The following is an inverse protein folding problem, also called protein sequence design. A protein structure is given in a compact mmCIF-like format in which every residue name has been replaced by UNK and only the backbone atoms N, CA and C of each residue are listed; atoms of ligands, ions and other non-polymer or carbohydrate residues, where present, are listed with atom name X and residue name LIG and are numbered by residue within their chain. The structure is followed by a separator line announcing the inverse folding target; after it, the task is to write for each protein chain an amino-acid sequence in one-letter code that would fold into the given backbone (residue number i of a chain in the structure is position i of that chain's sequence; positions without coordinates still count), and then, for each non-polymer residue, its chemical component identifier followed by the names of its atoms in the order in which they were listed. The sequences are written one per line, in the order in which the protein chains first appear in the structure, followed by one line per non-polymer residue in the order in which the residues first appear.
data_IF_668991291994
#
_entry.id   IF_668991291994
#
_cell.length_a   1.000
_cell.length_b   1.000
_cell.length_c   1.000
_cell.angle_alpha   90.00
_cell.angle_beta   90.00
_cell.angle_gamma   90.00
#
_symmetry.space_group_name_H-M   'P 1'
#
loop_
_entity.id
_entity.type
_entity.pdbx_description
1 polymer ?
#
# COMPACT_ATOMS: atom_id res chain seq x y z
N UNK A 1 -64.38 66.01 -10.23
CA UNK A 1 -64.61 66.37 -11.68
C UNK A 1 -63.63 67.25 -12.20
N UNK A 2 -62.46 66.35 -13.24
CA UNK A 2 -60.84 66.86 -13.65
C UNK A 2 -59.68 67.22 -13.10
N UNK A 3 -58.28 67.05 -13.20
CA UNK A 3 -57.65 67.68 -13.31
C UNK A 3 -55.74 66.27 -13.70
N UNK A 4 -55.75 65.60 -14.32
CA UNK A 4 -54.67 66.16 -15.63
C UNK A 4 -53.21 66.15 -14.58
N UNK A 5 -52.29 65.64 -14.79
CA UNK A 5 -51.14 65.14 -15.00
C UNK A 5 -49.95 66.51 -14.36
N UNK A 6 -48.58 65.44 -13.90
CA UNK A 6 -47.26 65.63 -14.57
C UNK A 6 -46.89 64.81 -13.77
N UNK A 7 -45.38 64.41 -14.49
CA UNK A 7 -43.87 64.08 -13.91
C UNK A 7 -44.06 62.97 -12.83
N UNK A 8 -43.97 61.45 -14.00
CA UNK A 8 -42.85 60.47 -13.29
C UNK A 8 -42.59 59.47 -14.33
N UNK A 9 -41.88 59.63 -15.44
CA UNK A 9 -41.55 58.97 -16.79
C UNK A 9 -40.00 59.68 -17.69
N UNK A 10 -38.69 59.85 -16.18
CA UNK A 10 -37.50 59.49 -17.34
C UNK A 10 -36.63 59.15 -15.92
N UNK A 11 -35.66 58.28 -16.21
CA UNK A 11 -34.63 57.98 -15.13
C UNK A 11 -34.77 56.29 -14.67
N UNK A 12 -34.94 55.47 -15.08
CA UNK A 12 -34.90 53.29 -14.52
C UNK A 12 -34.96 53.10 -15.54
N UNK A 13 -33.70 53.23 -16.76
CA UNK A 13 -33.11 52.37 -17.63
C UNK A 13 -31.68 52.08 -17.39
N UNK A 14 -31.40 52.14 -16.01
CA UNK A 14 -30.17 51.17 -16.26
C UNK A 14 -30.65 49.76 -15.50
N UNK A 15 -30.77 49.11 -15.92
CA UNK A 15 -30.08 47.81 -15.76
C UNK A 15 -28.99 47.07 -15.42
N UNK A 16 -28.69 46.44 -14.04
CA UNK A 16 -26.99 46.27 -14.05
C UNK A 16 -27.16 44.91 -14.51
N UNK A 17 -25.91 45.79 -15.81
CA UNK A 17 -25.68 44.34 -16.74
C UNK A 17 -25.43 42.96 -15.76
N UNK A 18 -25.86 42.30 -16.13
CA UNK A 18 -25.25 40.94 -14.96
C UNK A 18 -24.27 40.48 -15.47
N UNK A 19 -22.80 40.66 -14.93
CA UNK A 19 -22.05 40.25 -15.02
C UNK A 19 -22.18 38.94 -15.29
N UNK A 20 -22.02 37.97 -16.14
CA UNK A 20 -21.91 36.56 -16.41
C UNK A 20 -20.81 36.38 -16.26
N UNK A 21 -20.30 36.00 -15.54
CA UNK A 21 -18.87 35.29 -15.13
C UNK A 21 -19.26 34.29 -15.95
N UNK A 22 -18.28 34.08 -17.54
CA UNK A 22 -18.19 32.78 -17.84
C UNK A 22 -17.87 31.43 -17.09
N UNK A 23 -18.35 30.56 -16.70
CA UNK A 23 -18.55 29.49 -15.87
C UNK A 23 -17.07 28.74 -16.80
N UNK A 24 -16.21 28.20 -16.63
CA UNK A 24 -15.48 27.43 -17.51
C UNK A 24 -15.77 25.83 -16.89
N UNK A 25 -16.58 25.23 -17.46
CA UNK A 25 -16.34 23.56 -17.40
C UNK A 25 -15.10 23.24 -17.41
N UNK A 26 -14.40 22.53 -16.73
CA UNK A 26 -13.70 21.98 -16.41
C UNK A 26 -13.67 20.18 -16.40
N UNK A 27 -13.43 19.84 -17.40
CA UNK A 27 -13.51 18.04 -17.34
C UNK A 27 -12.27 17.44 -16.22
N UNK A 28 -12.67 16.66 -15.43
CA UNK A 28 -11.31 16.33 -14.31
C UNK A 28 -11.95 14.60 -14.09
N UNK A 29 -10.31 14.27 -14.34
CA UNK A 29 -10.90 12.69 -14.17
C UNK A 29 -11.02 12.11 -12.85
N UNK A 30 -12.17 11.06 -12.66
CA UNK A 30 -12.25 10.12 -11.14
C UNK A 30 -11.56 9.41 -10.66
N UNK A 31 -11.26 10.01 -9.77
CA UNK A 31 -9.81 9.48 -8.78
C UNK A 31 -11.04 8.91 -7.77
N UNK A 32 -10.73 7.75 -6.93
CA UNK A 32 -10.33 6.83 -5.93
C UNK A 32 -9.81 6.95 -4.86
N UNK A 33 -9.80 7.17 -3.46
CA UNK A 33 -9.28 7.07 -2.39
C UNK A 33 -9.21 5.51 -2.22
N UNK A 34 -7.26 5.48 -1.10
CA UNK A 34 -6.56 4.45 -1.36
C UNK A 34 -7.49 2.71 -0.83
N UNK A 35 -8.92 3.28 -0.17
CA UNK A 35 -9.12 2.18 0.51
C UNK A 35 -10.68 1.83 -0.96
N UNK A 36 -10.67 2.86 -2.05
CA UNK A 36 -11.41 2.40 -2.84
C UNK A 36 -13.36 2.54 -2.40
N UNK A 37 -13.33 3.18 -1.67
CA UNK A 37 -14.65 3.31 -0.53
C UNK A 37 -15.52 5.01 -0.98
N UNK A 38 -14.39 5.77 -1.62
CA UNK A 38 -15.02 6.86 -1.86
C UNK A 38 -14.52 7.26 -3.62
N UNK A 39 -14.69 7.89 -4.22
CA UNK A 39 -14.63 8.34 -5.25
C UNK A 39 -14.84 10.37 -5.52
N UNK A 40 -13.88 10.53 -5.94
CA UNK A 40 -13.72 12.49 -6.46
C UNK A 40 -13.11 12.47 -7.09
N UNK A 41 -12.49 13.78 -6.80
CA UNK A 41 -12.04 14.70 -7.64
C UNK A 41 -10.70 15.70 -6.94
N UNK A 42 -9.68 15.82 -7.65
CA UNK A 42 -8.57 16.51 -7.18
C UNK A 42 -8.38 17.47 -7.83
N UNK A 43 -7.64 18.30 -7.48
CA UNK A 43 -7.61 19.30 -8.35
C UNK A 43 -6.51 19.26 -10.13
N UNK A 44 -5.21 18.31 -9.75
CA UNK A 44 -4.68 17.77 -10.59
C UNK A 44 -4.96 16.06 -10.81
N UNK A 45 -4.55 15.70 -11.91
CA UNK A 45 -4.82 14.17 -11.79
C UNK A 45 -3.45 13.31 -11.52
N UNK A 46 -2.31 14.25 -11.14
CA UNK A 46 -1.24 13.56 -10.58
C UNK A 46 -1.48 13.55 -8.96
N UNK A 47 -2.54 13.97 -8.42
CA UNK A 47 -2.95 13.78 -7.41
C UNK A 47 -3.87 12.64 -6.90
N UNK A 48 -3.75 12.30 -5.91
CA UNK A 48 -4.38 11.04 -5.04
C UNK A 48 -5.48 11.56 -4.21
N UNK A 49 -6.73 11.43 -4.15
CA UNK A 49 -8.16 11.26 -3.28
C UNK A 49 -7.64 10.85 -1.98
N UNK A 50 -7.95 11.67 -0.79
CA UNK A 50 -7.76 11.04 0.83
C UNK A 50 -9.00 10.54 1.10
N UNK A 51 -9.71 11.99 1.57
CA UNK A 51 -10.94 11.56 1.73
C UNK A 51 -12.02 12.96 1.25
N UNK A 52 -13.54 13.00 0.43
CA UNK A 52 -14.20 13.34 0.18
C UNK A 52 -14.44 14.71 1.33
N UNK A 53 -14.37 14.42 2.23
CA UNK A 53 -15.41 15.39 3.59
C UNK A 53 -13.84 15.57 4.01
N UNK A 54 -12.80 15.92 3.42
CA UNK A 54 -11.76 16.78 4.01
C UNK A 54 -11.50 18.09 3.01
N UNK A 55 -10.42 18.95 3.56
CA UNK A 55 -10.80 20.69 2.54
C UNK A 55 -9.36 20.52 1.86
N UNK A 56 -10.08 21.28 0.90
CA UNK A 56 -9.05 21.83 -0.45
C UNK A 56 -8.28 22.61 0.01
N UNK A 57 -8.40 23.41 1.01
CA UNK A 57 -7.49 24.37 1.42
C UNK A 57 -6.17 24.12 2.13
N UNK A 58 -6.46 22.49 2.42
CA UNK A 58 -5.29 21.90 2.96
C UNK A 58 -5.19 21.36 2.38
N UNK A 59 -4.46 20.76 0.95
CA UNK A 59 -4.53 19.79 -0.31
C UNK A 59 -2.97 20.11 -0.52
N UNK A 60 -2.11 18.86 -0.19
CA UNK A 60 -0.74 19.03 -0.77
C UNK A 60 0.05 19.06 0.75
N UNK A 61 -0.81 18.97 1.88
CA UNK A 61 -0.27 19.02 3.64
C UNK A 61 -0.73 17.80 3.96
N UNK A 62 0.39 16.38 3.78
CA UNK A 62 0.14 15.47 4.30
C UNK A 62 -0.09 15.65 5.86
N UNK A 63 0.96 16.24 6.57
CA UNK A 63 0.66 16.08 8.01
C UNK A 63 -0.60 16.79 8.58
N UNK A 64 -1.35 17.80 7.96
CA UNK A 64 -2.81 18.31 8.42
C UNK A 64 -4.10 16.73 7.86
N UNK A 65 -3.48 15.56 7.76
CA UNK A 65 -4.26 14.62 8.06
C UNK A 65 -4.74 14.11 9.44
N UNK A 66 -3.72 13.94 9.90
CA UNK A 66 -4.20 13.85 11.79
C UNK A 66 -4.88 15.27 12.38
N UNK A 67 -5.04 16.10 11.88
CA UNK A 67 -6.16 17.48 12.12
C UNK A 67 -7.63 17.03 11.91
N UNK A 68 -7.73 16.22 10.36
CA UNK A 68 -8.50 15.85 9.30
C UNK A 68 -9.82 14.96 10.17
N UNK A 69 -8.33 13.53 10.92
CA UNK A 69 -9.17 13.21 11.56
C UNK A 69 -10.33 13.01 12.76
N UNK A 70 -10.14 14.38 13.39
CA UNK A 70 -10.74 15.19 14.53
C UNK A 70 -11.68 16.03 13.81
N UNK A 71 -10.98 17.08 12.75
CA UNK A 71 -12.01 18.19 12.10
C UNK A 71 -12.04 17.82 10.56
N UNK A 72 -13.01 17.15 10.13
CA UNK A 72 -12.65 17.06 8.83
C UNK A 72 -12.12 18.12 7.68
N UNK A 73 -13.22 19.29 8.24
CA UNK A 73 -12.44 20.51 7.72
C UNK A 73 -11.09 21.24 7.77
N UNK A 74 -10.31 20.06 8.34
CA UNK A 74 -8.90 20.62 8.50
C UNK A 74 -7.99 19.74 8.36
N UNK A 75 -8.32 18.34 7.52
CA UNK A 75 -7.98 17.41 6.50
C UNK A 75 -7.94 18.03 5.36
N UNK A 76 -6.52 17.29 4.24
CA UNK A 76 -6.38 17.35 3.31
C UNK A 76 -7.15 16.39 1.96
N UNK A 77 -8.02 17.17 1.31
CA UNK A 77 -8.95 16.30 0.46
C UNK A 77 -7.74 15.28 -0.50
N UNK A 78 -6.61 16.43 -0.80
CA UNK A 78 -5.94 15.70 -1.96
C UNK A 78 -4.39 15.56 -1.76
N UNK A 79 -3.57 14.82 -1.46
CA UNK A 79 -1.85 14.88 -1.55
C UNK A 79 -1.37 14.53 -3.25
N UNK A 80 -0.38 15.39 -3.27
CA UNK A 80 0.35 15.41 -4.69
C UNK A 80 1.17 14.17 -4.75
N UNK A 81 1.42 13.81 -6.04
CA UNK A 81 2.45 12.78 -6.40
C UNK A 81 3.90 13.12 -5.81
N UNK A 82 4.23 12.16 -5.02
CA UNK A 82 5.47 12.32 -4.02
C UNK A 82 5.04 12.31 -2.59
N UNK A 83 3.94 11.96 -2.34
CA UNK A 83 3.72 12.91 -0.88
C UNK A 83 2.88 11.35 -0.74
N UNK A 84 2.77 11.27 0.72
CA UNK A 84 2.34 10.14 1.35
C UNK A 84 1.70 10.37 2.69
N UNK A 85 1.04 9.27 3.29
CA UNK A 85 0.08 9.44 4.06
C UNK A 85 0.47 7.79 5.38
N UNK A 86 1.43 7.58 6.63
CA UNK A 86 1.50 6.40 6.48
C UNK A 86 1.63 5.35 5.13
N UNK A 87 1.78 4.88 5.57
CA UNK A 87 2.13 3.68 4.07
C UNK A 87 1.65 3.63 3.01
N UNK A 88 0.57 4.71 2.64
CA UNK A 88 -0.52 5.21 1.15
C UNK A 88 0.56 6.22 0.44
N UNK A 89 1.24 6.02 -0.62
CA UNK A 89 2.01 6.93 -0.96
C UNK A 89 1.20 7.56 -2.20
N UNK A 90 1.06 8.53 -3.32
CA UNK A 90 0.59 8.93 -3.99
C UNK A 90 1.57 8.92 -5.41
N UNK A 91 1.24 8.36 -5.87
CA UNK A 91 2.04 7.90 -7.56
C UNK A 91 1.71 8.41 -8.68
N UNK A 92 1.32 9.33 -9.27
CA UNK A 92 0.80 9.96 -10.83
C UNK A 92 -0.38 9.82 -10.95
N UNK A 93 -1.37 10.46 -9.45
CA UNK A 93 -2.58 10.04 -9.23
C UNK A 93 -2.95 8.62 -8.82
N UNK A 94 -2.47 7.95 -8.57
CA UNK A 94 -2.40 6.33 -8.62
C UNK A 94 -2.15 5.70 -7.01
N UNK A 95 -2.87 5.54 -5.77
CA UNK A 95 -2.32 4.71 -4.75
C UNK A 95 -1.56 3.77 -4.98
N UNK A 96 -0.33 3.74 -4.12
CA UNK A 96 0.47 2.41 -3.59
C UNK A 96 1.06 2.71 -2.38
N UNK A 97 2.05 1.72 -1.90
CA UNK A 97 2.49 2.08 -0.66
C UNK A 97 3.64 2.16 -0.57
N UNK A 98 4.40 2.35 0.60
CA UNK A 98 6.02 3.03 0.37
C UNK A 98 6.42 1.27 1.21
N UNK A 99 6.06 0.69 1.75
CA UNK A 99 5.95 -0.99 1.31
C UNK A 99 6.44 -1.51 -0.15
N UNK A 100 5.36 -0.89 -0.87
CA UNK A 100 5.70 -1.36 -2.62
C UNK A 100 7.21 -1.35 -2.89
N UNK A 101 7.40 0.17 -2.55
CA UNK A 101 8.71 0.63 -3.50
C UNK A 101 10.21 0.32 -2.81
N UNK A 102 9.54 0.13 -1.50
CA UNK A 102 10.43 -0.75 -0.76
C UNK A 102 10.95 -1.83 -1.02
N UNK A 103 9.46 -2.88 -1.38
CA UNK A 103 9.97 -4.44 -1.76
C UNK A 103 10.32 -4.39 -3.54
N UNK A 104 10.10 -3.37 -3.91
CA UNK A 104 10.64 -3.41 -5.12
C UNK A 104 12.37 -3.16 -5.07
N UNK A 105 12.58 -2.27 -4.50
CA UNK A 105 14.32 -2.28 -4.27
C UNK A 105 15.09 -3.70 -3.99
N UNK A 106 13.93 -3.90 -2.73
CA UNK A 106 14.87 -5.14 -2.10
C UNK A 106 14.85 -6.52 -3.18
N UNK A 107 13.22 -6.54 -4.26
CA UNK A 107 13.81 -7.53 -5.61
C UNK A 107 14.82 -7.13 -6.59
N UNK A 108 15.11 -5.57 -6.49
CA UNK A 108 16.35 -5.27 -7.42
C UNK A 108 17.66 -5.89 -7.35
N UNK A 109 17.55 -5.90 -5.84
CA UNK A 109 18.89 -5.99 -4.86
C UNK A 109 19.08 -7.91 -5.15
N UNK A 110 18.09 -9.16 -5.14
CA UNK A 110 17.72 -10.06 -5.32
C UNK A 110 18.13 -10.44 -6.47
N UNK A 111 17.63 -9.97 -8.00
CA UNK A 111 18.32 -9.70 -9.25
C UNK A 111 19.26 -9.82 -9.38
N UNK A 112 20.21 -8.92 -8.61
CA UNK A 112 21.43 -8.54 -8.99
C UNK A 112 22.72 -9.43 -8.44
N UNK A 113 22.28 -10.22 -7.25
CA UNK A 113 22.93 -10.75 -6.27
C UNK A 113 22.53 -12.43 -6.35
N UNK A 114 21.37 -12.74 -6.40
CA UNK A 114 20.97 -13.97 -6.26
C UNK A 114 19.72 -14.33 -7.40
N UNK A 115 19.63 -14.07 -8.75
CA UNK A 115 18.61 -14.00 -9.78
C UNK A 115 17.86 -15.19 -9.56
N UNK A 116 18.13 -16.01 -9.29
CA UNK A 116 17.20 -17.49 -9.46
C UNK A 116 17.13 -18.34 -8.29
N UNK A 117 17.53 -17.47 -6.93
CA UNK A 117 17.18 -17.84 -5.59
C UNK A 117 16.64 -16.81 -4.54
N UNK A 118 15.61 -16.47 -4.72
CA UNK A 118 15.51 -15.82 -3.44
C UNK A 118 14.18 -15.80 -3.00
N UNK A 119 13.72 -15.29 -1.98
CA UNK A 119 12.78 -14.97 -1.18
C UNK A 119 11.86 -13.69 -0.89
N UNK A 120 10.95 -12.56 -0.76
CA UNK A 120 10.74 -12.17 -0.05
C UNK A 120 9.16 -11.99 0.40
N UNK A 121 9.39 -11.52 1.89
CA UNK A 121 8.02 -11.80 2.53
C UNK A 121 7.76 -10.02 3.13
N UNK A 122 6.60 -9.56 2.62
CA UNK A 122 6.29 -8.11 3.40
C UNK A 122 4.81 -8.34 4.00
N UNK A 123 4.90 -7.89 5.24
CA UNK A 123 3.72 -8.03 6.31
C UNK A 123 3.86 -6.89 7.09
N UNK A 124 3.20 -6.86 8.15
CA UNK A 124 3.59 -6.45 9.37
C UNK A 124 4.24 -6.57 10.14
N UNK A 125 5.36 -5.81 10.82
CA UNK A 125 6.84 -6.34 11.80
C UNK A 125 6.46 -7.42 12.11
N UNK A 126 5.65 -7.64 13.29
CA UNK A 126 5.61 -8.97 14.33
C UNK A 126 5.20 -10.09 12.92
N UNK A 127 4.90 -10.38 11.94
CA UNK A 127 4.66 -11.64 10.98
C UNK A 127 6.01 -11.57 10.14
N UNK A 128 6.68 -10.63 9.65
CA UNK A 128 7.40 -10.81 8.77
C UNK A 128 9.26 -10.74 9.85
N UNK A 129 9.10 -10.08 10.98
CA UNK A 129 10.77 -10.06 11.68
C UNK A 129 10.10 -11.26 12.72
N UNK A 130 10.92 -12.43 12.77
CA UNK A 130 10.80 -13.47 13.60
C UNK A 130 11.39 -13.21 14.86
N UNK A 131 12.26 -11.88 15.14
CA UNK A 131 12.74 -11.77 16.65
C UNK A 131 12.71 -10.27 16.42
N UNK A 132 11.55 -9.90 17.65
CA UNK A 132 11.70 -8.64 17.83
C UNK A 132 12.02 -8.23 19.45
N UNK A 133 11.89 -10.02 19.91
CA UNK A 133 11.95 -9.34 21.93
C UNK A 133 13.71 -9.69 21.76
N UNK A 134 14.44 -8.57 21.56
CA UNK A 134 15.94 -8.27 21.97
C UNK A 134 16.20 -6.46 22.84
N UNK A 135 16.57 -6.09 23.86
CA UNK A 135 17.03 -4.95 24.43
C UNK A 135 18.55 -4.36 23.44
N UNK A 136 19.01 -3.35 22.88
CA UNK A 136 19.95 -2.55 22.73
C UNK A 136 20.25 -1.50 23.77
N UNK A 137 21.46 -0.97 23.59
CA UNK A 137 21.45 0.64 24.45
C UNK A 137 20.70 1.09 24.71
N UNK A 138 19.27 1.52 24.26
CA UNK A 138 18.86 2.81 24.08
C UNK A 138 17.15 2.14 24.96
N UNK A 139 17.36 0.93 24.89
CA UNK A 139 15.90 0.32 25.32
C UNK A 139 15.22 -1.04 24.47
N UNK A 140 13.98 -1.38 24.71
CA UNK A 140 13.32 -2.64 24.15
C UNK A 140 12.92 -2.69 22.79
N UNK A 141 13.41 -3.25 22.28
CA UNK A 141 13.27 -3.08 20.35
C UNK A 141 11.47 -3.00 20.05
N UNK A 142 10.73 -3.85 20.38
CA UNK A 142 9.11 -3.96 20.24
C UNK A 142 8.52 -2.38 20.74
N UNK A 143 9.16 -2.05 21.37
CA UNK A 143 8.87 -0.67 21.32
C UNK A 143 9.01 0.46 20.21
N UNK A 144 9.71 0.45 19.30
CA UNK A 144 9.96 1.15 18.10
C UNK A 144 9.44 0.94 17.20
N UNK A 145 8.89 0.12 17.04
CA UNK A 145 7.04 -0.88 16.29
C UNK A 145 6.02 -0.23 16.57
N UNK A 146 6.03 -0.25 17.49
CA UNK A 146 4.33 -0.26 18.28
C UNK A 146 4.17 1.20 19.05
N UNK A 147 5.33 1.18 19.34
CA UNK A 147 4.35 2.53 21.01
C UNK A 147 5.57 3.38 20.59
N UNK A 148 4.82 4.81 20.61
CA UNK A 148 5.69 6.20 20.99
C UNK A 148 5.90 6.37 19.27
N UNK A 149 5.35 6.89 18.57
CA UNK A 149 5.55 7.87 17.80
C UNK A 149 4.50 8.83 17.74
N UNK A 150 5.14 10.28 17.66
CA UNK A 150 4.70 11.52 17.63
C UNK A 150 4.08 11.43 16.31
N UNK A 151 2.99 11.76 15.78
CA UNK A 151 2.39 12.42 14.84
C UNK A 151 2.06 13.79 14.77
N UNK A 152 2.57 14.69 14.12
CA UNK A 152 2.12 16.10 14.54
C UNK A 152 1.68 16.81 13.45
N UNK A 153 -0.42 17.17 13.58
CA UNK A 153 -0.45 17.74 12.55
C UNK A 153 -0.46 19.13 13.10
N UNK A 154 -1.00 20.26 12.84
CA UNK A 154 -0.71 21.61 12.74
C UNK A 154 -1.47 22.20 14.31
N UNK A 155 -2.41 21.23 14.58
CA UNK A 155 -3.15 21.82 15.71
C UNK A 155 -2.73 21.30 16.78
N UNK A 156 -1.63 19.98 16.92
CA UNK A 156 -1.12 19.12 18.00
C UNK A 156 -0.65 17.78 17.82
N UNK A 157 -0.39 17.43 18.75
CA UNK A 157 0.50 16.35 18.66
C UNK A 157 -0.33 14.99 18.28
N UNK A 158 -0.52 13.93 17.95
CA UNK A 158 -1.25 12.47 18.05
C UNK A 158 -0.45 11.16 18.80
N UNK A 159 -0.49 11.01 19.66
CA UNK A 159 -0.08 9.61 19.83
C UNK A 159 -0.65 8.30 18.41
N UNK A 160 0.09 8.26 17.60
CA UNK A 160 0.00 7.09 17.21
C UNK A 160 0.64 5.83 17.07
N UNK A 161 0.02 4.51 17.30
CA UNK A 161 0.28 3.32 17.09
C UNK A 161 1.13 3.22 15.82
N UNK A 162 2.05 2.15 15.44
CA UNK A 162 2.65 1.65 14.36
C UNK A 162 3.28 2.82 14.13
N UNK A 163 4.86 2.96 14.42
CA UNK A 163 6.28 4.00 14.37
C UNK A 163 6.59 3.33 12.95
N UNK A 164 6.20 2.38 12.42
CA UNK A 164 6.72 2.09 11.26
C UNK A 164 5.68 1.48 10.79
N UNK A 165 5.29 0.95 8.82
CA UNK A 165 4.12 0.25 8.33
C UNK A 165 4.62 -1.00 8.44
N UNK A 166 4.20 -1.67 7.31
CA UNK A 166 4.88 -3.27 7.51
C UNK A 166 6.23 -3.42 6.96
N UNK A 167 6.94 -4.62 7.10
CA UNK A 167 8.18 -5.09 7.16
C UNK A 167 8.60 -5.97 5.93
N UNK A 168 9.50 -5.45 5.00
CA UNK A 168 9.88 -6.65 3.56
C UNK A 168 11.04 -7.28 4.67
N UNK A 169 11.18 -8.65 4.31
CA UNK A 169 12.34 -9.59 4.51
C UNK A 169 12.71 -10.27 3.18
N UNK A 170 14.33 -10.30 2.67
CA UNK A 170 14.29 -10.68 2.00
C UNK A 170 15.49 -11.44 1.85
N UNK A 171 15.29 -12.85 1.85
CA UNK A 171 16.52 -14.04 1.80
C UNK A 171 17.18 -14.22 0.41
N UNK A 172 18.31 -14.28 0.24
CA UNK A 172 18.84 -14.10 -1.34
C UNK A 172 20.38 -14.79 -1.23
N UNK A 173 20.76 -15.84 -1.89
CA UNK A 173 21.32 -16.89 -1.80
C UNK A 173 21.25 -17.11 0.28
N UNK A 174 22.47 -16.64 0.84
CA UNK A 174 22.51 -17.30 2.27
C UNK A 174 22.41 -15.90 2.85
N UNK A 175 22.30 -15.03 2.62
CA UNK A 175 22.16 -13.37 3.52
C UNK A 175 20.53 -13.13 3.52
N UNK A 176 20.39 -12.02 4.60
CA UNK A 176 18.86 -12.15 4.53
C UNK A 176 19.25 -10.43 4.82
N UNK A 177 18.28 -9.34 3.81
CA UNK A 177 18.01 -8.11 4.26
C UNK A 177 16.79 -8.25 4.95
N UNK A 178 16.57 -7.08 5.38
CA UNK A 178 15.07 -6.45 5.50
C UNK A 178 14.77 -4.45 5.66
N UNK A 179 13.70 -4.27 4.81
CA UNK A 179 13.06 -2.74 5.23
C UNK A 179 11.84 -2.73 5.50
N UNK A 180 11.59 -1.72 6.13
CA UNK A 180 10.33 -0.97 6.58
C UNK A 180 10.35 0.59 5.84
N UNK A 181 9.17 0.75 5.91
CA UNK A 181 8.68 2.49 5.77
C UNK A 181 8.50 2.95 7.22
N UNK A 182 9.42 4.67 7.76
CA UNK A 182 9.02 5.07 8.94
C UNK A 182 7.67 5.56 8.87
N UNK A 183 6.92 6.06 10.13
CA UNK A 183 5.92 7.22 10.58
C UNK A 183 6.92 8.10 11.49
N UNK A 184 8.04 8.31 11.69
CA UNK A 184 8.57 9.12 12.08
C UNK A 184 10.00 9.67 11.23
N UNK A 185 10.48 10.23 11.69
CA UNK A 185 11.89 11.09 10.97
C UNK A 185 12.76 10.06 11.40
N UNK A 186 14.00 9.64 10.78
CA UNK A 186 15.19 8.64 11.54
C UNK A 186 15.84 9.08 12.20
N UNK A 187 15.91 10.68 12.36
CA UNK A 187 16.57 11.46 13.52
C UNK A 187 16.09 11.95 14.19
N UNK A 188 14.35 11.46 14.72
CA UNK A 188 13.54 11.76 15.61
C UNK A 188 14.15 11.11 16.57
N UNK A 189 14.12 11.81 18.25
CA UNK A 189 14.47 10.70 19.66
C UNK A 189 14.33 9.67 19.37
N UNK A 190 13.08 8.95 19.37
CA UNK A 190 12.87 7.94 19.13
C UNK A 190 12.75 7.12 18.01
N UNK A 191 13.81 7.19 17.27
CA UNK A 191 14.38 7.48 15.88
C UNK A 191 14.14 5.46 15.91
N UNK A 192 13.62 4.77 14.90
CA UNK A 192 14.17 3.03 14.81
C UNK A 192 15.66 3.14 14.81
N UNK A 193 16.63 4.14 14.76
CA UNK A 193 18.00 3.52 14.20
C UNK A 193 18.33 2.81 16.12
N UNK A 194 17.83 3.34 16.88
CA UNK A 194 17.68 2.45 18.13
C UNK A 194 17.36 1.47 18.32
N UNK A 195 16.57 0.97 17.31
CA UNK A 195 16.29 -0.79 17.32
C UNK A 195 17.29 -1.37 16.68
N UNK A 196 17.91 -0.84 15.74
CA UNK A 196 19.71 -1.40 15.54
C UNK A 196 20.64 -0.88 16.16
N UNK A 197 20.27 -0.21 17.54
CA UNK A 197 21.40 -0.14 18.30
C UNK A 197 22.48 1.08 18.15
N UNK A 198 22.15 1.60 17.23
CA UNK A 198 22.90 3.25 16.07
C UNK A 198 22.00 4.52 16.79
N UNK A 199 23.10 5.40 17.42
CA UNK A 199 23.16 6.58 17.28
C UNK A 199 21.93 7.34 16.87
N UNK A 200 21.27 8.53 16.85
CA UNK A 200 20.10 9.26 16.10
C UNK A 200 20.84 10.15 14.95
N UNK A 201 22.37 10.15 15.11
CA UNK A 201 22.56 10.87 14.10
C UNK A 201 23.59 10.22 13.01
N UNK A 202 22.86 8.51 13.05
CA UNK A 202 23.95 7.84 11.95
C UNK A 202 23.21 7.93 10.44
N UNK A 203 22.89 8.28 10.38
CA UNK A 203 22.06 8.64 9.36
C UNK A 203 21.86 10.15 8.69
N UNK A 204 22.39 10.89 8.73
CA UNK A 204 22.51 12.45 8.69
C UNK A 204 22.79 12.63 7.51
N UNK A 205 24.10 11.94 6.86
CA UNK A 205 24.70 12.13 5.02
C UNK A 205 23.36 12.00 4.44
N UNK A 206 22.60 11.17 4.60
CA UNK A 206 21.44 10.44 3.99
C UNK A 206 20.00 11.16 4.19
N UNK A 207 20.16 12.48 4.14
CA UNK A 207 18.54 13.49 4.80
C UNK A 207 19.02 14.32 3.60
N UNK A 208 18.59 13.69 2.24
CA UNK A 208 18.77 14.69 1.42
C UNK A 208 17.32 14.57 0.25
N UNK A 209 16.91 14.81 -0.99
CA UNK A 209 15.81 14.99 -1.84
C UNK A 209 16.49 14.54 -3.38
N UNK A 210 17.42 13.41 -3.18
CA UNK A 210 17.61 13.16 -4.35
C UNK A 210 16.34 11.89 -4.89
N UNK A 211 15.75 11.49 -3.95
CA UNK A 211 14.42 10.22 -4.48
C UNK A 211 15.66 9.20 -4.06
N UNK A 212 16.81 8.48 -4.21
CA UNK A 212 17.47 7.21 -4.08
C UNK A 212 17.55 6.92 -2.65
N UNK A 213 18.70 5.73 -2.86
CA UNK A 213 18.92 4.86 -0.82
C UNK A 213 20.11 5.52 -1.06
N UNK A 214 20.78 5.85 0.08
CA UNK A 214 22.23 6.47 0.93
C UNK A 214 22.63 5.45 1.77
N UNK A 215 23.87 4.95 1.85
CA UNK A 215 24.24 4.25 2.36
C UNK A 215 24.49 5.26 3.64
N UNK A 216 24.15 5.14 4.94
CA UNK A 216 24.08 5.99 6.09
C UNK A 216 24.97 5.45 7.27
N UNK A 217 25.23 3.97 7.49
CA UNK A 217 25.51 3.42 8.32
C UNK A 217 25.80 1.60 8.65
N UNK A 218 27.00 1.49 7.84
CA UNK A 218 27.94 0.26 7.32
C UNK A 218 26.40 -0.50 6.34
N UNK A 219 25.58 -1.17 6.91
CA UNK A 219 24.90 -2.25 6.43
C UNK A 219 23.30 -1.50 6.32
N UNK A 220 23.14 -0.55 6.56
CA UNK A 220 21.93 0.77 6.84
C UNK A 220 21.71 1.38 5.90
N UNK A 221 20.87 1.73 4.81
CA UNK A 221 20.76 2.43 3.73
C UNK A 221 19.28 2.99 4.27
N UNK A 222 19.07 4.45 3.58
CA UNK A 222 17.76 5.04 3.86
C UNK A 222 18.06 5.56 2.62
N UNK A 223 16.20 6.36 2.50
CA UNK A 223 15.55 7.33 1.47
C UNK A 223 15.15 7.91 2.51
N UNK A 224 15.34 9.28 2.31
CA UNK A 224 14.70 10.67 2.57
C UNK A 224 13.08 10.71 2.17
N UNK A 225 12.88 10.68 1.12
CA UNK A 225 11.90 11.52 0.28
C UNK A 225 10.82 9.99 0.40
N UNK A 226 10.91 8.83 0.67
CA UNK A 226 10.42 7.74 1.44
C UNK A 226 10.22 7.53 2.92
N UNK A 227 10.67 7.95 3.56
CA UNK A 227 10.90 8.02 5.00
C UNK A 227 11.29 6.37 5.47
N UNK A 228 12.44 5.66 4.91
CA UNK A 228 12.04 4.53 4.39
C UNK A 228 13.57 3.82 4.45
N UNK A 229 13.88 2.74 5.46
CA UNK A 229 15.12 2.25 5.61
C UNK A 229 15.20 0.67 5.19
N UNK A 230 16.53 0.40 4.76
CA UNK A 230 16.72 -1.19 4.38
C UNK A 230 18.18 -1.64 5.52
N UNK A 231 18.30 -2.44 5.92
CA UNK A 231 19.39 -2.92 6.72
C UNK A 231 19.99 -4.37 5.54
N UNK A 232 20.96 -4.08 5.12
CA UNK A 232 21.43 -5.14 4.04
C UNK A 232 22.92 -5.35 4.60
N UNK A 233 23.11 -6.39 5.50
CA UNK A 233 24.53 -6.79 5.60
C UNK A 233 25.07 -7.69 4.47
N UNK A 234 26.96 -6.96 4.12
CA UNK A 234 27.69 -7.25 3.34
C UNK A 234 27.42 -7.03 1.99
N UNK A 235 26.08 -5.98 1.68
CA UNK A 235 26.09 -5.42 0.61
C UNK A 235 26.72 -4.47 0.32
N UNK A 236 27.15 -4.27 -0.72
CA UNK A 236 28.14 -2.78 -1.16
C UNK A 236 27.42 -1.43 -1.19
N UNK A 237 26.84 -1.67 -2.27
CA UNK A 237 25.75 -0.90 -2.88
C UNK A 237 24.10 -1.28 -3.19
N UNK A 238 23.45 -0.61 -2.70
CA UNK A 238 21.74 -1.16 -3.82
C UNK A 238 21.88 -0.89 -4.70
N UNK A 239 21.32 -1.34 -5.51
CA UNK A 239 21.04 -1.56 -7.33
C UNK A 239 19.84 -0.22 -7.49
N UNK A 240 19.83 0.65 -8.68
CA UNK A 240 18.67 1.05 -9.26
C UNK A 240 17.46 -0.17 -9.29
N UNK A 241 16.33 0.73 -9.01
CA UNK A 241 14.78 -0.33 -9.67
C UNK A 241 15.39 -0.17 -11.31
N UNK A 242 14.97 -1.46 -12.15
CA UNK A 242 14.81 -1.01 -13.51
C UNK A 242 13.66 -1.79 -13.81
N UNK A 243 13.17 -1.94 -14.94
CA UNK A 243 11.79 -2.24 -15.25
C UNK A 243 12.15 -4.10 -15.02
N UNK A 244 12.83 -4.99 -15.00
CA UNK A 244 13.12 -6.28 -14.40
C UNK A 244 12.07 -6.67 -13.06
N UNK A 245 12.85 -5.33 -12.42
CA UNK A 245 12.09 -5.58 -10.83
C UNK A 245 10.80 -5.60 -10.83
N UNK A 246 10.38 -4.26 -11.53
CA UNK A 246 8.80 -4.33 -11.80
C UNK A 246 8.08 -5.34 -12.04
N UNK A 247 8.83 -6.10 -13.16
CA UNK A 247 7.42 -7.22 -13.46
C UNK A 247 7.86 -8.39 -12.33
N UNK A 248 8.08 -8.62 -11.47
CA UNK A 248 8.17 -9.55 -10.80
C UNK A 248 6.31 -9.39 -9.79
N UNK A 249 6.55 -7.55 -9.64
CA UNK A 249 4.79 -7.67 -9.24
C UNK A 249 3.80 -7.79 -10.26
N UNK A 250 3.72 -6.75 -11.41
CA UNK A 250 2.87 -6.39 -12.76
C UNK A 250 2.75 -7.71 -12.84
N UNK A 251 3.71 -8.51 -13.75
CA UNK A 251 3.11 -9.76 -14.31
C UNK A 251 1.99 -10.92 -13.78
N UNK A 252 2.63 -11.27 -12.23
CA UNK A 252 1.87 -12.20 -11.96
C UNK A 252 0.57 -11.82 -11.51
N UNK A 253 0.32 -10.53 -10.90
CA UNK A 253 -1.02 -9.82 -10.83
C UNK A 253 -1.44 -9.66 -11.80
N UNK A 254 -1.30 -9.41 -13.02
CA UNK A 254 -1.79 -9.82 -14.61
C UNK A 254 -2.11 -11.05 -14.72
N UNK A 255 -1.46 -12.01 -14.67
CA UNK A 255 -2.12 -13.22 -14.82
C UNK A 255 -3.19 -13.40 -13.87
N UNK A 256 -3.03 -13.65 -12.54
CA UNK A 256 -4.37 -13.36 -11.74
C UNK A 256 -5.38 -12.79 -11.87
N UNK A 257 -5.04 -11.44 -12.27
CA UNK A 257 -5.97 -10.48 -13.16
C UNK A 257 -7.59 -11.65 -14.40
N UNK A 258 -6.04 -12.07 -15.12
CA UNK A 258 -6.65 -12.40 -16.30
C UNK A 258 -7.37 -13.92 -15.70
N UNK A 259 -6.99 -14.62 -14.47
CA UNK A 259 -7.40 -15.78 -13.96
C UNK A 259 -8.67 -15.99 -13.83
N UNK A 260 -8.72 -14.85 -13.02
CA UNK A 260 -10.31 -14.27 -12.21
C UNK A 260 -11.27 -14.10 -12.98
N UNK A 261 -10.85 -13.03 -13.88
CA UNK A 261 -11.96 -12.42 -14.91
C UNK A 261 -12.45 -13.49 -15.79
N UNK A 262 -11.60 -14.16 -16.60
CA UNK A 262 -12.01 -15.62 -17.16
C UNK A 262 -12.78 -16.61 -16.87
N UNK A 263 -12.65 -16.59 -15.43
CA UNK A 263 -12.99 -18.30 -14.87
C UNK A 263 -13.79 -18.22 -13.32
N UNK A 264 -13.72 -16.55 -12.62
CA UNK A 264 -14.11 -16.42 -11.31
C UNK A 264 -15.13 -16.00 -11.10
N UNK A 265 -14.90 -14.54 -11.83
CA UNK A 265 -15.82 -13.22 -11.62
C UNK A 265 -17.02 -13.23 -11.96
N UNK A 266 -18.17 -13.34 -11.77
CA UNK A 266 -19.11 -13.23 -11.67
C UNK A 266 -19.94 -12.02 -10.95
N UNK A 267 -20.32 -11.19 -11.57
CA UNK A 267 -20.73 -9.85 -11.12
C UNK A 267 -21.86 -9.47 -10.88
N UNK A 268 -22.64 -10.81 -10.68
CA UNK A 268 -24.40 -10.72 -10.85
C UNK A 268 -24.20 -11.73 -9.67
N UNK A 269 -23.27 -11.89 -8.77
CA UNK A 269 -22.94 -12.96 -7.74
C UNK A 269 -22.44 -12.37 -6.79
N UNK A 270 -22.88 -12.19 -5.89
CA UNK A 270 -22.22 -11.40 -4.88
C UNK A 270 -20.91 -12.12 -4.31
N UNK A 271 -20.52 -13.26 -3.99
CA UNK A 271 -19.56 -14.14 -3.76
C UNK A 271 -18.69 -14.71 -5.06
N UNK A 272 -19.31 -13.93 -5.96
CA UNK A 272 -17.71 -14.05 -6.88
C UNK A 272 -17.80 -12.83 -7.47
N UNK A 273 -17.82 -11.55 -6.83
CA UNK A 273 -17.57 -10.44 -7.07
C UNK A 273 -16.01 -10.06 -6.85
N UNK A 274 -15.26 -10.23 -7.98
CA UNK A 274 -13.42 -9.98 -7.77
C UNK A 274 -13.31 -9.04 -8.12
N UNK A 275 -14.32 -8.06 -8.95
CA UNK A 275 -13.96 -6.22 -9.46
C UNK A 275 -12.76 -5.53 -9.25
N UNK A 276 -12.56 -6.34 -7.77
CA UNK A 276 -10.98 -5.53 -7.11
C UNK A 276 -10.01 -5.49 -7.88
N UNK A 277 -9.92 -7.00 -8.62
CA UNK A 277 -8.37 -7.66 -9.29
C UNK A 277 -8.14 -6.30 -10.17
N UNK A 278 -9.44 -5.91 -10.85
CA UNK A 278 -9.07 -4.77 -12.12
C UNK A 278 -8.42 -3.93 -11.71
N UNK A 279 -8.06 -3.68 -10.38
CA UNK A 279 -7.20 -2.07 -10.09
C UNK A 279 -5.95 -3.02 -9.07
N UNK A 280 -4.80 -2.11 -9.53
CA UNK A 280 -3.64 -2.22 -9.17
C UNK A 280 -3.70 -2.34 -7.27
N UNK A 281 -3.17 -3.12 -6.89
CA UNK A 281 -3.20 -3.45 -5.53
C UNK A 281 -1.67 -2.33 -4.87
N UNK A 282 -2.34 -2.01 -3.71
CA UNK A 282 -0.99 -1.15 -2.78
C UNK A 282 -0.05 -1.93 -2.27
N UNK A 283 0.10 -3.64 -2.69
CA UNK A 283 1.17 -4.10 -2.45
C UNK A 283 1.86 -4.15 -1.09
N UNK A 284 0.52 -3.66 0.12
CA UNK A 284 0.63 -3.91 1.44
C UNK A 284 1.57 -4.75 2.06
N UNK A 285 0.92 -6.58 1.47
CA UNK A 285 1.44 -7.24 2.16
C UNK A 285 1.57 -8.19 0.66
N UNK A 286 2.84 -8.59 0.34
CA UNK A 286 3.36 -9.09 -0.71
C UNK A 286 4.23 -10.72 -0.28
N UNK A 287 4.04 -11.52 -1.13
CA UNK A 287 4.91 -12.23 -1.37
C UNK A 287 5.33 -13.41 -2.87
N UNK A 288 7.09 -13.23 -2.81
CA UNK A 288 7.13 -13.65 -3.76
C UNK A 288 8.89 -14.67 -4.00
N UNK A 289 8.44 -15.77 -4.04
CA UNK A 289 10.06 -16.70 -4.03
C UNK A 289 9.60 -17.40 -5.82
N UNK A 290 11.52 -17.17 -5.68
CA UNK A 290 12.14 -17.63 -7.24
C UNK A 290 13.35 -18.96 -6.63
N UNK A 291 13.33 -20.06 -7.55
CA UNK A 291 14.04 -21.23 -7.41
C UNK A 291 14.16 -21.60 -8.74
N UNK A 292 15.25 -21.48 -9.75
CA UNK A 292 15.23 -21.73 -10.99
C UNK A 292 14.45 -20.83 -11.66
N UNK A 293 13.32 -22.12 -12.19
CA UNK A 293 12.31 -21.94 -13.32
C UNK A 293 11.07 -21.41 -12.17
N UNK A 294 10.93 -22.20 -10.74
CA UNK A 294 10.06 -21.61 -10.23
C UNK A 294 9.73 -20.70 -9.37
N UNK A 295 8.34 -20.47 -9.20
CA UNK A 295 7.72 -18.89 -9.03
C UNK A 295 7.09 -19.09 -8.09
N UNK A 296 6.73 -18.26 -6.43
CA UNK A 296 5.84 -18.62 -6.26
C UNK A 296 5.61 -17.25 -5.89
N UNK A 297 4.03 -16.61 -5.89
CA UNK A 297 3.70 -14.96 -5.61
C UNK A 297 2.45 -15.32 -5.46
N UNK A 298 2.39 -13.99 -4.02
CA UNK A 298 0.87 -13.72 -3.53
C UNK A 298 0.71 -12.47 -3.37
N UNK A 299 -0.37 -11.96 -2.55
CA UNK A 299 -0.73 -10.53 -2.27
C UNK A 299 -1.88 -10.64 -1.86
N UNK A 300 -2.28 -9.99 -0.90
CA UNK A 300 -3.53 -9.83 0.02
C UNK A 300 -3.87 -8.20 0.35
N UNK A 301 -4.37 -7.66 -0.02
CA UNK A 301 -5.29 -6.25 -0.07
C UNK A 301 -6.39 -6.36 1.59
N UNK A 302 -6.34 -5.55 2.34
CA UNK A 302 -7.47 -5.51 3.44
C UNK A 302 -8.30 -4.66 3.60
N UNK A 303 -9.97 -4.46 3.50
CA UNK A 303 -10.37 -3.20 3.65
C UNK A 303 -10.34 -2.33 2.22
N UNK A 304 -10.57 -2.98 1.45
CA UNK A 304 -10.54 -2.51 -0.11
C UNK A 304 -11.82 -1.95 -1.17
N UNK A 305 -12.96 -1.98 -0.56
CA UNK A 305 -14.21 -1.59 -0.82
C UNK A 305 -15.14 -1.01 0.31
N UNK A 306 -16.42 -0.28 -0.56
CA UNK A 306 -17.39 0.29 0.05
C UNK A 306 -17.90 -0.97 1.68
N UNK A 307 -17.77 -2.30 1.35
CA UNK A 307 -17.96 -3.25 2.18
C UNK A 307 -16.86 -4.08 2.96
N UNK A 308 -15.63 -2.60 2.85
CA UNK A 308 -14.28 -3.59 3.47
C UNK A 308 -14.45 -5.05 3.31
N UNK A 309 -13.75 -5.23 1.90
CA UNK A 309 -13.47 -6.44 1.78
C UNK A 309 -12.30 -6.71 1.25
N UNK A 310 -11.36 -8.07 2.35
CA UNK A 310 -10.37 -8.27 2.21
C UNK A 310 -10.33 -9.14 1.13
N UNK A 311 -8.77 -9.04 0.20
CA UNK A 311 -8.45 -10.06 -1.15
C UNK A 311 -7.60 -10.63 -0.93
N UNK A 312 -6.96 -11.50 -1.85
CA UNK A 312 -5.86 -12.16 -1.74
C UNK A 312 -5.78 -13.08 -2.83
N UNK A 313 -4.68 -13.04 -3.88
CA UNK A 313 -4.25 -13.95 -5.23
C UNK A 313 -2.85 -14.82 -4.84
N UNK A 314 -2.99 -15.96 -5.08
CA UNK A 314 -1.49 -16.47 -5.24
C UNK A 314 -1.26 -17.41 -6.66
N UNK A 315 -0.38 -16.77 -7.16
CA UNK A 315 0.40 -17.49 -8.39
C UNK A 315 1.21 -17.83 -8.01
N UNK A 316 1.35 -19.86 -8.89
CA UNK A 316 2.45 -19.98 -8.70
C UNK A 316 3.14 -20.63 -10.34
N UNK A 317 4.33 -20.67 -10.75
CA UNK A 317 4.87 -21.11 -11.97
C UNK A 317 6.10 -22.30 -11.87
N UNK A 318 5.50 -23.45 -12.77
CA UNK A 318 6.57 -24.43 -12.49
C UNK A 318 6.93 -25.47 -11.33
N UNK A 319 6.00 -25.50 -10.41
CA UNK A 319 5.50 -26.09 -9.31
C UNK A 319 4.52 -26.75 -9.07
N UNK A 320 5.15 -27.95 -9.03
CA UNK A 320 4.47 -29.20 -8.57
C UNK A 320 3.48 -29.07 -7.52
N UNK A 321 2.37 -29.71 -7.55
CA UNK A 321 1.35 -29.36 -6.66
C UNK A 321 0.91 -31.25 -7.18
N UNK A 322 0.90 -31.86 -5.16
CA UNK A 322 -0.02 -32.84 -5.13
C UNK A 322 -1.20 -33.14 -6.10
N UNK A 323 -2.09 -33.99 -6.51
CA UNK A 323 -2.96 -34.36 -7.14
C UNK A 323 -3.78 -33.92 -6.04
N UNK A 324 -5.03 -33.27 -6.25
CA UNK A 324 -6.11 -32.90 -5.25
C UNK A 324 -6.27 -31.58 -4.48
N UNK A 325 -5.10 -30.84 -5.00
CA UNK A 325 -4.60 -29.73 -4.02
C UNK A 325 -5.45 -28.63 -3.91
N UNK A 326 -6.12 -28.61 -5.17
CA UNK A 326 -7.52 -27.48 -4.66
C UNK A 326 -8.61 -28.44 -3.81
N UNK A 327 -9.10 -29.41 -3.84
CA UNK A 327 -10.15 -29.80 -3.09
C UNK A 327 -9.44 -30.39 -1.38
N UNK A 328 -8.26 -30.57 -1.55
CA UNK A 328 -7.82 -31.44 0.09
C UNK A 328 -7.26 -30.57 0.51
N UNK A 329 -6.95 -29.77 0.23
CA UNK A 329 -6.06 -28.58 0.65
C UNK A 329 -6.80 -27.01 0.98
N UNK A 330 -6.81 -26.73 -0.06
CA UNK A 330 -7.74 -25.19 -0.01
C UNK A 330 -8.97 -25.17 0.31
N UNK A 331 -9.55 -25.81 -0.77
CA UNK A 331 -11.31 -26.21 0.08
C UNK A 331 -11.90 -26.60 1.32
N UNK A 332 -10.52 -27.56 1.79
CA UNK A 332 -11.09 -28.05 3.27
C UNK A 332 -10.36 -26.72 4.16
N UNK A 333 -9.47 -26.05 3.91
CA UNK A 333 -8.94 -24.91 5.15
C UNK A 333 -10.28 -23.86 4.69
N UNK A 334 -10.35 -23.32 3.47
CA UNK A 334 -11.58 -22.28 3.21
C UNK A 334 -13.24 -23.46 2.81
N UNK A 335 -13.61 -24.04 3.00
CA UNK A 335 -14.69 -24.66 2.60
C UNK A 335 -15.93 -23.56 1.97
N UNK A 336 -15.71 -22.70 2.39
CA UNK A 336 -16.81 -21.58 1.80
C UNK A 336 -16.66 -21.21 0.26
N UNK A 337 -17.69 -20.99 -0.37
CA UNK A 337 -17.43 -20.73 -1.59
C UNK A 337 -16.36 -19.49 -2.05
N UNK A 338 -15.88 -18.78 -1.24
CA UNK A 338 -14.73 -17.86 -1.54
C UNK A 338 -13.73 -17.43 -1.53
N UNK A 339 -13.05 -19.19 -1.91
CA UNK A 339 -11.77 -19.15 -2.22
C UNK A 339 -11.78 -20.26 -3.83
N UNK A 340 -10.85 -19.83 -4.47
CA UNK A 340 -11.13 -20.42 -5.85
C UNK A 340 -10.25 -20.71 -6.72
N UNK A 341 -9.66 -22.23 -6.67
CA UNK A 341 -8.65 -22.73 -7.78
C UNK A 341 -9.20 -24.38 -8.36
N UNK A 342 -9.94 -24.03 -8.68
CA UNK A 342 -10.81 -25.35 -9.73
C UNK A 342 -9.96 -25.37 -11.09
N UNK A 343 -10.37 -24.64 -11.86
CA UNK A 343 -10.14 -24.74 -12.65
C UNK A 343 -8.52 -23.87 -13.02
N UNK A 344 -8.02 -24.28 -13.80
CA UNK A 344 -6.34 -23.86 -13.85
C UNK A 344 -6.48 -24.31 -15.34
N UNK A 345 -5.89 -23.18 -15.81
CA UNK A 345 -5.66 -22.84 -17.21
C UNK A 345 -3.86 -23.58 -18.27
N UNK A 346 -3.20 -23.78 -17.33
CA UNK A 346 -2.34 -25.27 -16.95
C UNK A 346 -1.55 -25.83 -16.19
N UNK A 347 -0.69 -26.82 -16.58
CA UNK A 347 -0.48 -27.67 -16.28
C UNK A 347 0.88 -27.04 -15.35
N UNK A 348 1.67 -26.34 -15.80
CA UNK A 348 2.29 -25.93 -15.31
C UNK A 348 2.30 -23.97 -14.36
N UNK A 349 1.32 -24.11 -14.30
CA UNK A 349 0.99 -22.83 -13.86
C UNK A 349 -0.48 -23.06 -12.52
N UNK A 350 -0.45 -22.74 -11.66
CA UNK A 350 -1.57 -22.89 -10.41
C UNK A 350 -2.02 -21.14 -10.26
N UNK A 351 -3.31 -20.90 -9.68
CA UNK A 351 -4.25 -20.20 -9.31
C UNK A 351 -4.87 -20.54 -8.05
N UNK A 352 -4.92 -19.49 -7.39
CA UNK A 352 -5.48 -19.38 -6.07
C UNK A 352 -6.27 -17.99 -5.78
N UNK A 353 -7.44 -17.63 -5.67
CA UNK A 353 -7.80 -16.62 -5.50
C UNK A 353 -8.91 -16.42 -3.79
N UNK A 354 -9.08 -15.87 -2.98
CA UNK A 354 -9.64 -16.02 -2.26
C UNK A 354 -11.00 -14.31 -1.90
N UNK A 355 -11.31 -14.18 -1.04
CA UNK A 355 -12.43 -12.85 -0.60
C UNK A 355 -12.97 -12.99 0.60
N UNK A 356 -12.93 -11.94 1.38
CA UNK A 356 -13.36 -12.40 2.84
C UNK A 356 -13.85 -10.75 3.08
N UNK A 357 -15.52 -11.12 3.12
CA UNK A 357 -15.94 -10.01 3.67
C UNK A 357 -15.68 -10.19 5.44
N UNK A 358 -15.64 -8.99 6.00
CA UNK A 358 -15.62 -8.79 7.59
C UNK A 358 -16.96 -9.19 7.57
N UNK A 359 -17.17 -10.31 9.13
CA UNK A 359 -18.30 -10.84 9.52
C UNK A 359 -19.11 -9.16 10.14
N UNK A 360 -20.70 -9.75 9.77
CA UNK A 360 -21.77 -9.09 10.53
C UNK A 360 -21.82 -10.09 12.01
N UNK A 361 -20.88 -10.04 12.95
CA UNK A 361 -21.11 -10.63 13.84
C UNK A 361 -19.94 -11.14 14.26
N UNK A 362 -20.34 -12.21 15.86
CA UNK A 362 -19.20 -12.81 16.77
C UNK A 362 -18.85 -14.28 15.98
N UNK A 363 -18.96 -14.32 14.81
CA UNK A 363 -18.62 -16.09 14.60
C UNK A 363 -17.99 -16.09 13.15
N UNK A 364 -16.68 -15.49 12.99
CA UNK A 364 -16.28 -16.01 11.64
C UNK A 364 -14.80 -16.91 11.27
N UNK A 365 -15.49 -18.03 10.40
CA UNK A 365 -15.03 -19.15 10.22
C UNK A 365 -13.30 -18.46 9.56
N UNK A 366 -12.44 -19.19 9.74
CA UNK A 366 -11.25 -18.80 8.75
C UNK A 366 -11.11 -18.97 7.40
N UNK A 367 -11.21 -17.55 7.08
CA UNK A 367 -11.27 -17.94 5.88
C UNK A 367 -9.88 -17.88 5.08
N UNK A 368 -9.28 -18.23 3.56
CA UNK A 368 -7.74 -18.62 3.17
C UNK A 368 -7.00 -17.34 3.39
N UNK A 369 -8.17 -16.20 3.30
CA UNK A 369 -7.29 -14.55 3.56
C UNK A 369 -6.51 -14.65 4.87
N UNK A 370 -6.94 -14.98 6.03
CA UNK A 370 -6.81 -15.39 7.31
C UNK A 370 -5.57 -15.99 7.50
N UNK A 371 -5.10 -16.94 6.39
CA UNK A 371 -4.08 -18.48 6.67
C UNK A 371 -3.00 -17.49 5.46
N UNK A 372 -3.29 -16.28 4.90
CA UNK A 372 -1.81 -15.62 4.23
C UNK A 372 -0.39 -15.93 4.83
N UNK A 373 -0.04 -16.08 6.97
CA UNK A 373 1.31 -16.18 6.99
C UNK A 373 1.52 -17.52 6.82
N UNK A 374 -0.07 -18.83 6.87
CA UNK A 374 0.31 -20.30 6.60
C UNK A 374 0.61 -20.49 5.50
N UNK A 375 0.12 -19.51 4.46
CA UNK A 375 0.05 -20.27 2.71
C UNK A 375 1.18 -19.56 2.30
N UNK A 376 1.73 -18.25 3.04
CA UNK A 376 3.49 -17.76 2.53
C UNK A 376 4.55 -18.47 3.66
N UNK A 377 4.17 -19.07 4.26
CA UNK A 377 5.24 -19.35 5.45
C UNK A 377 5.79 -20.45 6.04
N UNK A 378 4.72 -21.48 5.05
CA UNK A 378 4.64 -23.00 4.67
C UNK A 378 4.52 -23.62 3.44
N UNK A 379 4.09 -23.08 2.55
CA UNK A 379 4.33 -23.35 1.07
C UNK A 379 5.58 -22.60 0.53
N UNK A 380 6.81 -22.22 1.84
CA UNK A 380 8.03 -22.06 1.13
C UNK A 380 8.36 -23.13 0.05
N UNK A 381 8.88 -23.45 -1.41
CA UNK A 381 9.17 -23.90 -2.00
C UNK A 381 9.92 -24.74 -0.84
N UNK A 382 10.42 -25.68 -0.46
CA UNK A 382 11.12 -26.61 -0.06
C UNK A 382 11.22 -27.74 -1.72
N UNK A 383 12.10 -26.99 -2.42
CA UNK A 383 12.48 -27.81 -4.01
C UNK A 383 13.52 -28.62 -3.58
#
# INVERSE_FOLDING_TARGET
MRLIVKLLFVALLLFPIAFAQSADWVEFDLVSNWQRSQVGFCKTSSQCLVDNSFNETFDNLPAAYWDGLRFPSQGPKCIDSGQFILDKFCSQGNWTSRTALLAQQLVALALRESPDNFSLYCDTPFNALHRLNYSTTFGYVPGYFDNSCIQTGFFGAINSRGCVNNACVLQFGNRIAFGLSLNSNIDSPNSFLHALNLPVDSCQNAINDDGDYDSCAGSVWYNWNLNSLIYAPGVSALPGIDSTSLLFFSRPHELLRRYVFDYVHSPGVREFDYSFFNATPLFDFVYIAKKGLGLSYGFKEENVTLSQIDYAGWYYSNIDFPAGTCERFIKNADPSVRSHCKVQPSDSEYYIVAHKTPPLGTFSRQSLVDLWPDLTGKLRVKV
#
